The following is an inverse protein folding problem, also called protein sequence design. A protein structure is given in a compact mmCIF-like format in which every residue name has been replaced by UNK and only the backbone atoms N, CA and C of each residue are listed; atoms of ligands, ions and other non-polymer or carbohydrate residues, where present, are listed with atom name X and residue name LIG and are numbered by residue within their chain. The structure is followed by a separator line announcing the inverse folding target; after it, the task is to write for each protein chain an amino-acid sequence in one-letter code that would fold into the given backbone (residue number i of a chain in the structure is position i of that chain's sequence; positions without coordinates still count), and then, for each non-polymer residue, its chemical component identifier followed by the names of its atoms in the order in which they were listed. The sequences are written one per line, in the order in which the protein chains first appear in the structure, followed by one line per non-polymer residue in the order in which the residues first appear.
data_IF_291008616601
#
_entry.id   IF_291008616601
#
_cell.length_a   1.000
_cell.length_b   1.000
_cell.length_c   1.000
_cell.angle_alpha   90.00
_cell.angle_beta   90.00
_cell.angle_gamma   90.00
#
_symmetry.space_group_name_H-M   'P 1'
#
loop_
_entity.id
_entity.type
_entity.pdbx_description
1 polymer ?
#
# COMPACT_ATOMS: atom_id res chain seq x y z
N UNK A 1 13.94 -4.65 -7.09
CA UNK A 1 12.84 -6.10 -6.78
C UNK A 1 12.20 -5.51 -5.47
N UNK A 2 10.57 -5.16 -5.52
CA UNK A 2 10.24 -5.38 -3.77
C UNK A 2 10.37 -6.56 -2.83
N UNK A 3 10.97 -5.49 -1.79
CA UNK A 3 11.35 -6.96 -0.58
C UNK A 3 10.21 -7.57 -0.36
N UNK A 4 9.36 -8.36 -0.25
CA UNK A 4 8.27 -9.02 0.30
C UNK A 4 8.19 -9.71 1.61
N UNK A 5 9.10 -8.38 2.36
CA UNK A 5 9.15 -9.06 3.81
C UNK A 5 8.21 -9.03 4.74
N UNK A 6 7.02 -9.99 4.36
CA UNK A 6 5.45 -10.21 5.68
C UNK A 6 4.46 -9.48 5.35
N UNK A 7 4.38 -9.82 3.53
CA UNK A 7 2.59 -9.59 2.88
C UNK A 7 2.32 -10.90 2.73
N UNK A 8 1.60 -11.98 3.38
CA UNK A 8 0.49 -12.69 2.45
C UNK A 8 0.05 -11.98 1.54
N UNK A 9 0.30 -12.09 0.32
CA UNK A 9 -0.24 -11.47 -0.78
C UNK A 9 -1.67 -12.32 -0.56
N UNK A 10 -2.89 -11.37 -0.88
CA UNK A 10 -4.14 -12.05 -0.63
C UNK A 10 -4.06 -11.96 -2.55
N UNK A 11 -3.97 -12.87 -2.86
CA UNK A 11 -4.15 -12.99 -4.89
C UNK A 11 -5.94 -13.42 -5.05
N UNK A 12 -6.42 -12.63 -5.56
CA UNK A 12 -7.72 -12.15 -5.72
C UNK A 12 -7.85 -11.95 -7.35
N UNK A 13 -9.00 -12.84 -8.11
CA UNK A 13 -8.51 -12.60 -9.47
C UNK A 13 -7.82 -12.16 -10.22
N UNK A 14 -6.34 -12.82 -10.29
CA UNK A 14 -4.68 -12.38 -11.25
C UNK A 14 -4.39 -10.99 -10.57
N UNK A 15 -4.87 -10.36 -9.59
CA UNK A 15 -4.10 -9.24 -9.10
C UNK A 15 -3.00 -10.09 -7.54
N UNK A 16 -2.18 -9.20 -7.47
CA UNK A 16 -1.35 -9.21 -6.17
C UNK A 16 -1.10 -8.01 -5.62
N UNK A 17 -1.60 -7.99 -4.33
CA UNK A 17 -1.66 -7.19 -3.25
C UNK A 17 0.01 -6.89 -2.62
N UNK A 18 0.16 -5.77 -2.43
CA UNK A 18 1.39 -5.36 -1.40
C UNK A 18 1.41 -4.40 -0.70
N UNK A 19 1.80 -4.59 0.70
CA UNK A 19 2.13 -3.18 1.88
C UNK A 19 3.50 -2.97 1.38
N UNK A 20 3.89 -1.88 0.86
CA UNK A 20 5.15 -1.69 0.79
C UNK A 20 5.60 -0.32 1.69
N UNK A 21 6.62 -0.45 2.44
CA UNK A 21 7.64 0.18 3.11
C UNK A 21 8.07 1.76 2.29
N UNK A 22 7.50 2.82 2.68
CA UNK A 22 8.92 3.54 1.73
C UNK A 22 9.29 4.45 2.79
N UNK A 23 9.91 4.21 3.71
CA UNK A 23 11.07 4.58 4.45
C UNK A 23 11.38 6.12 4.59
N UNK A 24 9.89 6.69 3.90
CA UNK A 24 10.47 8.07 4.81
C UNK A 24 8.37 8.27 4.65
N UNK A 25 8.17 9.46 5.20
CA UNK A 25 7.19 10.31 5.23
C UNK A 25 6.22 10.45 3.80
N UNK A 26 5.79 10.10 3.49
CA UNK A 26 4.88 10.01 2.01
C UNK A 26 3.62 10.96 1.70
N UNK A 27 2.99 11.17 3.05
CA UNK A 27 1.68 12.06 3.11
C UNK A 27 1.16 11.80 4.89
N UNK A 28 -0.07 12.16 4.73
CA UNK A 28 -0.67 12.01 6.16
C UNK A 28 -2.56 11.44 6.00
N UNK A 29 -2.72 10.69 6.62
CA UNK A 29 -3.63 9.86 6.28
C UNK A 29 -4.90 10.71 6.18
N UNK A 30 -5.35 11.11 5.07
CA UNK A 30 -7.04 12.19 4.78
C UNK A 30 -8.17 11.78 4.77
N UNK A 31 -8.77 11.98 4.54
CA UNK A 31 -10.57 12.10 4.36
C UNK A 31 -11.20 12.03 6.07
N UNK A 32 -12.18 11.37 6.02
CA UNK A 32 -12.99 11.03 7.62
C UNK A 32 -12.05 10.45 8.92
N UNK A 33 -11.56 8.88 8.29
CA UNK A 33 -10.72 8.22 9.05
C UNK A 33 -8.77 8.86 9.09
N UNK A 34 -8.78 9.99 8.39
CA UNK A 34 -7.56 10.65 8.96
C UNK A 34 -8.07 11.48 9.52
N UNK A 35 -9.32 12.32 9.45
CA UNK A 35 -9.58 13.36 10.40
C UNK A 35 -10.05 13.08 11.77
N UNK A 36 -10.44 11.58 12.07
CA UNK A 36 -10.91 10.93 13.48
C UNK A 36 -9.43 10.27 14.09
N UNK A 37 -8.24 10.21 13.40
CA UNK A 37 -6.95 9.76 14.15
C UNK A 37 -5.87 10.86 14.11
N UNK A 38 -6.50 11.74 13.87
CA UNK A 38 -5.40 13.34 13.57
C UNK A 38 -4.33 13.30 12.98
N UNK A 39 -4.66 12.85 11.29
CA UNK A 39 -3.94 12.68 10.58
C UNK A 39 -2.65 12.02 10.46
N UNK A 40 -2.54 11.03 10.94
CA UNK A 40 -1.34 10.02 11.04
C UNK A 40 -0.26 10.45 9.78
N UNK A 41 0.94 10.49 9.87
CA UNK A 41 1.92 10.35 8.80
C UNK A 41 1.76 9.03 8.46
N UNK A 42 1.79 8.88 7.42
CA UNK A 42 2.15 7.99 6.28
C UNK A 42 3.34 7.30 5.61
N UNK A 43 3.84 6.31 6.26
CA UNK A 43 5.01 5.88 5.83
C UNK A 43 5.07 4.57 5.18
N UNK A 44 4.03 3.80 4.48
CA UNK A 44 3.03 3.08 4.25
C UNK A 44 2.42 3.07 3.33
N UNK A 45 1.99 2.19 2.11
CA UNK A 45 1.32 2.10 0.89
C UNK A 45 0.83 0.66 0.87
N UNK A 46 -0.65 0.49 0.53
CA UNK A 46 -0.59 -0.49 -0.47
C UNK A 46 -0.86 -0.68 -1.62
N UNK A 47 -0.39 -1.46 -2.28
CA UNK A 47 -0.10 -1.34 -4.08
C UNK A 47 -0.50 -2.44 -4.67
N UNK A 48 -1.43 -2.69 -5.30
CA UNK A 48 -1.74 -3.45 -6.07
C UNK A 48 -1.07 -3.10 -7.50
N UNK A 49 -0.75 -5.03 -7.90
CA UNK A 49 -0.33 -5.17 -9.06
C UNK A 49 -1.04 -6.13 -10.23
N UNK A 50 -0.77 -6.40 -11.26
CA UNK A 50 -1.24 -7.07 -12.14
C UNK A 50 -0.30 -7.94 -11.73
N UNK A 51 -0.83 -9.56 -11.80
CA UNK A 51 -0.32 -11.07 -11.53
C UNK A 51 0.95 -11.26 -12.66
N UNK A 52 2.77 -11.25 -12.06
CA UNK A 52 3.59 -11.41 -12.41
C UNK A 52 4.14 -10.41 -13.76
N UNK A 53 3.84 -9.17 -13.36
CA UNK A 53 4.14 -7.98 -13.81
C UNK A 53 4.60 -6.72 -12.58
N UNK A 54 5.23 -5.86 -13.40
CA UNK A 54 5.47 -4.71 -12.44
C UNK A 54 4.42 -3.46 -12.41
N UNK A 55 3.21 -3.87 -13.17
CA UNK A 55 1.91 -2.50 -13.65
C UNK A 55 1.22 -2.64 -12.23
N UNK A 56 1.22 -1.14 -12.06
CA UNK A 56 0.58 -0.68 -10.83
C UNK A 56 -1.22 -0.42 -11.29
N UNK A 57 -2.08 -1.33 -10.57
CA UNK A 57 -3.15 -0.89 -10.69
C UNK A 57 -3.92 0.23 -9.95
N UNK A 58 -3.34 0.03 -8.72
CA UNK A 58 -3.98 1.19 -7.79
C UNK A 58 -2.83 1.05 -6.41
N UNK A 59 -2.82 1.99 -5.80
CA UNK A 59 -1.71 2.22 -4.24
C UNK A 59 -2.89 3.03 -3.53
N UNK A 60 -2.82 2.87 -2.11
CA UNK A 60 -3.83 3.35 -1.73
C UNK A 60 -2.83 3.71 0.06
N UNK A 61 -3.40 5.02 0.76
CA UNK A 61 -3.01 4.80 2.35
C UNK A 61 -3.17 3.51 3.08
N UNK A 62 -2.03 3.00 4.22
CA UNK A 62 -2.80 1.89 5.22
C UNK A 62 -1.73 2.43 6.74
#
# INVERSE_FOLDING_TARGET
MIQAKKIRPQTENGRSAYTVSMGHRVGFLGGTLGASRDHPPLDRVFIVVEADTTNIVTAFPK
#
